data_IF_759029482152
#
_entry.id   IF_759029482152
#
_cell.length_a   1.000
_cell.length_b   1.000
_cell.length_c   1.000
_cell.angle_alpha   90.00
_cell.angle_beta   90.00
_cell.angle_gamma   90.00
#
_symmetry.space_group_name_H-M   'P 1'
#
loop_
_entity.id
_entity.type
_entity.pdbx_description
1 polymer ?
#
# COMPACT_ATOMS: atom_id res chain seq x y z
N UNK A 1 -3.48 19.12 11.78
CA UNK A 1 -4.09 18.22 10.92
C UNK A 1 -3.39 16.67 10.74
N UNK A 2 -4.21 15.73 10.92
CA UNK A 2 -3.95 14.17 11.01
C UNK A 2 -3.07 13.86 9.74
N UNK A 3 -2.03 13.16 9.50
CA UNK A 3 -1.41 12.77 8.55
C UNK A 3 -2.67 11.39 8.50
N UNK A 4 -2.27 11.77 6.65
CA UNK A 4 -3.61 10.19 6.25
C UNK A 4 -2.95 9.03 6.43
N UNK A 5 -3.22 7.92 6.53
CA UNK A 5 -3.41 6.60 6.54
C UNK A 5 -2.07 6.19 5.63
N UNK A 6 -2.14 6.49 4.58
CA UNK A 6 -1.48 6.41 3.33
C UNK A 6 0.10 6.93 3.36
N UNK A 7 -0.09 8.04 3.88
CA UNK A 7 1.36 9.02 4.49
C UNK A 7 2.28 8.30 5.67
N UNK A 8 1.51 7.87 6.96
CA UNK A 8 2.16 6.93 7.85
C UNK A 8 2.82 5.64 7.50
N UNK A 9 1.55 4.98 6.11
CA UNK A 9 2.45 3.45 5.92
C UNK A 9 3.62 3.99 4.91
N UNK A 10 3.32 5.55 4.09
CA UNK A 10 5.15 5.64 3.25
C UNK A 10 5.62 5.82 4.33
N UNK A 11 5.99 6.18 5.40
CA UNK A 11 6.76 6.95 6.30
C UNK A 11 7.62 5.25 7.10
N UNK A 12 6.80 4.05 7.10
CA UNK A 12 7.02 2.88 7.13
C UNK A 12 8.33 2.13 6.36
N UNK A 13 7.70 2.01 5.05
CA UNK A 13 8.38 1.16 3.88
C UNK A 13 9.29 2.50 3.00
N UNK A 14 9.34 3.61 3.36
CA UNK A 14 9.65 4.67 2.45
C UNK A 14 9.29 4.42 1.00
N UNK A 15 10.49 5.16 0.12
CA UNK A 15 10.35 5.44 -1.39
C UNK A 15 10.08 4.35 -1.72
N UNK A 16 9.23 4.04 -3.05
CA UNK A 16 8.88 2.82 -3.58
C UNK A 16 8.71 1.47 -2.84
N UNK A 17 8.24 2.15 -1.70
CA UNK A 17 7.72 0.68 -0.32
C UNK A 17 6.06 0.94 -1.09
N UNK A 18 5.71 2.20 -1.30
CA UNK A 18 4.23 2.60 -1.58
C UNK A 18 3.61 3.24 -2.90
N UNK A 19 3.45 1.91 -3.55
CA UNK A 19 2.60 2.43 -5.16
C UNK A 19 1.06 3.19 -4.77
N UNK A 20 0.35 4.63 -5.59
CA UNK A 20 -0.57 5.06 -5.79
C UNK A 20 -0.93 5.28 -7.14
N UNK A 21 -1.99 5.48 -7.10
CA UNK A 21 -2.19 6.47 -8.42
C UNK A 21 -2.26 5.51 -9.35
N UNK A 22 -1.76 6.17 -10.66
CA UNK A 22 -2.01 5.55 -12.32
C UNK A 22 -0.47 4.48 -12.41
N UNK A 23 0.44 4.16 -11.51
CA UNK A 23 1.29 3.25 -11.12
C UNK A 23 0.46 1.54 -10.72
N UNK A 24 -1.06 2.02 -10.08
CA UNK A 24 -1.85 0.97 -9.88
C UNK A 24 -2.97 0.43 -11.16
N UNK A 25 -3.18 1.35 -12.15
CA UNK A 25 -4.14 1.14 -12.94
C UNK A 25 -3.17 0.66 -14.08
N UNK A 26 -2.17 0.49 -14.31
CA UNK A 26 -1.40 -0.87 -15.14
C UNK A 26 -0.97 -2.31 -14.54
N UNK A 27 -1.79 -2.59 -13.51
CA UNK A 27 -1.72 -3.72 -12.76
C UNK A 27 -3.14 -4.80 -13.15
N UNK A 28 -2.90 -5.63 -13.25
CA UNK A 28 -3.96 -6.54 -13.24
C UNK A 28 -4.33 -7.18 -12.06
N UNK A 29 -5.88 -7.12 -11.89
CA UNK A 29 -6.38 -7.01 -10.56
C UNK A 29 -6.38 -8.68 -10.05
N UNK A 30 -6.06 -9.57 -11.69
CA UNK A 30 -6.00 -11.05 -11.45
C UNK A 30 -4.85 -11.41 -12.26
N UNK A 31 -4.55 -12.86 -11.77
CA UNK A 31 -3.69 -13.63 -12.55
C UNK A 31 -4.09 -13.47 -14.21
N UNK A 32 -5.32 -13.56 -14.50
CA UNK A 32 -5.24 -14.05 -16.08
C UNK A 32 -5.72 -12.38 -16.68
N UNK A 33 -5.74 -11.50 -16.02
CA UNK A 33 -5.52 -10.14 -16.71
C UNK A 33 -7.15 -9.88 -16.74
N UNK A 34 -8.05 -10.35 -16.34
CA UNK A 34 -9.61 -10.02 -17.08
C UNK A 34 -10.30 -8.80 -16.14
N UNK A 35 -9.20 -8.23 -14.89
CA UNK A 35 -9.52 -7.23 -14.19
C UNK A 35 -8.54 -6.54 -13.41
N UNK A 36 -8.93 -4.97 -13.46
CA UNK A 36 -8.51 -4.11 -13.09
C UNK A 36 -8.10 -4.05 -11.95
N UNK A 37 -6.80 -3.67 -11.45
CA UNK A 37 -6.65 -3.24 -9.91
C UNK A 37 -7.10 -2.05 -9.87
N UNK A 38 -8.58 -2.31 -8.63
CA UNK A 38 -9.33 -0.84 -8.09
C UNK A 38 -8.86 -0.92 -6.59
N UNK A 39 -7.57 -1.28 -6.19
CA UNK A 39 -6.98 -0.81 -4.92
C UNK A 39 -6.53 0.60 -4.70
N UNK A 40 -6.50 1.24 -3.99
CA UNK A 40 -5.75 2.31 -3.25
C UNK A 40 -4.39 2.51 -3.45
N UNK A 41 -3.84 1.68 -2.99
CA UNK A 41 -2.23 1.61 -2.82
C UNK A 41 -1.87 0.03 -3.12
N UNK A 42 -0.75 -0.19 -2.79
CA UNK A 42 -0.01 -1.56 -2.84
C UNK A 42 1.48 -0.87 -2.53
N UNK A 43 1.22 -1.91 -0.85
CA UNK A 43 2.72 -1.68 -0.16
C UNK A 43 3.49 -3.22 -0.48
N UNK A 44 5.06 -2.54 -0.83
CA UNK A 44 6.55 -3.10 -0.68
C UNK A 44 6.94 -3.74 0.48
N UNK A 45 6.53 -3.99 1.72
CA UNK A 45 7.87 -4.11 2.58
C UNK A 45 9.23 -4.75 2.28
N UNK A 46 10.17 -4.19 2.82
CA UNK A 46 11.33 -5.00 2.76
C UNK A 46 11.62 -6.21 4.01
N UNK A 47 11.02 -5.89 5.22
CA UNK A 47 11.23 -6.75 6.44
C UNK A 47 9.91 -6.97 6.30
N UNK A 48 9.75 -8.12 7.59
CA UNK A 48 8.98 -8.75 8.83
C UNK A 48 8.29 -7.53 9.65
N UNK A 49 9.11 -6.33 9.96
CA UNK A 49 9.13 -5.50 10.64
C UNK A 49 7.95 -4.41 10.22
N UNK A 50 8.35 -3.99 8.81
CA UNK A 50 7.55 -3.31 8.14
C UNK A 50 6.63 -3.51 7.90
N UNK A 51 6.21 -5.04 7.84
CA UNK A 51 4.89 -5.75 7.87
C UNK A 51 3.81 -5.05 8.75
N UNK A 52 4.71 -6.02 10.34
CA UNK A 52 4.18 -5.43 11.24
C UNK A 52 3.36 -4.31 11.68
N UNK A 53 4.42 -3.64 11.11
CA UNK A 53 3.92 -1.86 11.51
C UNK A 53 2.59 -1.24 10.32
N UNK A 54 2.67 -1.87 9.47
CA UNK A 54 1.64 -1.53 8.99
C UNK A 54 0.88 -2.24 8.88
N UNK A 55 0.33 -3.21 9.36
CA UNK A 55 -0.81 -3.96 10.05
C UNK A 55 -1.17 -2.80 10.89
N UNK A 56 -0.53 -2.80 11.80
CA UNK A 56 -0.98 -2.12 13.34
C UNK A 56 -1.49 -0.74 12.90
N UNK A 57 -1.10 -0.12 11.51
CA UNK A 57 -1.34 1.27 11.35
C UNK A 57 -2.68 0.89 11.35
N UNK A 58 -3.33 0.16 9.71
CA UNK A 58 -4.34 -0.39 9.11
C UNK A 58 -5.40 -0.85 10.24
N UNK A 59 -5.03 -1.65 11.43
CA UNK A 59 -5.64 -1.74 12.28
C UNK A 59 -6.40 -1.03 13.53
N UNK A 60 -5.38 0.55 13.38
CA UNK A 60 -5.86 1.44 14.18
C UNK A 60 -6.76 2.52 13.61
N UNK A 61 -7.07 2.39 11.92
CA UNK A 61 -7.84 3.12 11.25
C UNK A 61 -9.04 2.47 10.40
N UNK A 62 -9.48 1.10 11.40
CA UNK A 62 -10.64 0.24 10.94
C UNK A 62 -10.38 -0.85 10.69
#
# INVERSE_FOLDING_TARGET
MSASLLERIGAVVGDGGLLTGDDLATRAGDWLGQTACTAKAVVRPRTTEEVAAVMALCHAAG
#
